data_IF_499521171657
#
_entry.id   IF_499521171657
#
_cell.length_a   1.000
_cell.length_b   1.000
_cell.length_c   1.000
_cell.angle_alpha   90.00
_cell.angle_beta   90.00
_cell.angle_gamma   90.00
#
_symmetry.space_group_name_H-M   'P 1'
#
loop_
_entity.id
_entity.type
_entity.pdbx_description
1 polymer ?
#
# COMPACT_ATOMS: atom_id res chain seq x y z
N UNK A 1 -5.12 9.56 23.38
CA UNK A 1 -6.13 10.33 22.61
C UNK A 1 -5.19 10.92 21.84
N UNK A 2 -4.90 10.36 20.47
CA UNK A 2 -4.30 10.76 19.04
C UNK A 2 -4.86 12.54 18.89
N UNK A 3 -3.88 13.29 19.17
CA UNK A 3 -3.68 14.53 18.66
C UNK A 3 -4.02 15.23 17.08
N UNK A 4 -3.74 13.91 16.09
CA UNK A 4 -4.03 14.05 14.71
C UNK A 4 -4.56 12.85 14.35
N UNK A 5 -4.90 13.14 12.98
CA UNK A 5 -4.87 11.60 11.61
C UNK A 5 -3.35 11.44 11.70
N UNK A 6 -1.95 12.19 11.26
CA UNK A 6 -0.94 11.41 11.05
C UNK A 6 -0.31 10.59 12.35
N UNK A 7 -0.67 11.20 13.82
CA UNK A 7 -0.24 10.20 14.72
C UNK A 7 -0.53 9.13 15.33
N UNK A 8 -2.24 8.85 14.81
CA UNK A 8 -2.82 7.54 14.73
C UNK A 8 -2.57 6.84 13.43
N UNK A 9 -2.20 7.33 12.22
CA UNK A 9 -1.20 6.96 10.89
C UNK A 9 -0.23 5.82 11.05
N UNK A 10 0.12 6.64 12.37
CA UNK A 10 2.42 6.12 12.56
C UNK A 10 1.73 4.68 13.22
N UNK A 11 0.85 4.52 14.11
CA UNK A 11 0.46 3.43 14.55
C UNK A 11 0.00 2.48 13.53
N UNK A 12 -0.70 2.70 13.39
CA UNK A 12 -0.88 1.75 11.98
C UNK A 12 -0.26 0.98 11.65
N UNK A 13 0.92 1.83 10.94
CA UNK A 13 1.63 1.45 9.93
C UNK A 13 3.13 0.12 10.58
N UNK A 14 2.90 0.66 11.77
CA UNK A 14 3.74 0.18 12.95
C UNK A 14 2.97 -0.14 13.89
N UNK A 15 2.56 -1.53 14.10
CA UNK A 15 1.63 -1.55 15.61
C UNK A 15 2.61 -2.65 16.11
N UNK A 16 2.82 -1.82 17.26
CA UNK A 16 3.95 -2.22 18.78
C UNK A 16 3.17 -2.78 19.81
N UNK A 17 1.77 -2.24 19.84
CA UNK A 17 0.96 -2.65 20.99
C UNK A 17 -0.50 -2.70 20.79
N UNK A 18 -1.03 -3.64 20.78
CA UNK A 18 -3.00 -3.41 20.63
C UNK A 18 -3.65 -2.62 21.12
N UNK A 19 -3.59 -2.36 22.28
CA UNK A 19 -4.10 -0.91 23.08
C UNK A 19 -4.47 -0.06 22.38
N UNK A 20 -3.05 0.21 21.98
CA UNK A 20 -2.76 1.36 20.79
C UNK A 20 -3.18 1.24 19.55
N UNK A 21 -2.94 0.66 18.70
CA UNK A 21 -3.92 0.12 17.86
C UNK A 21 -4.77 0.10 17.57
N UNK A 22 -5.69 -0.55 18.57
CA UNK A 22 -6.99 -0.36 18.95
C UNK A 22 -7.62 1.08 19.15
N UNK A 23 -6.98 1.55 19.46
CA UNK A 23 -7.47 3.13 19.59
C UNK A 23 -7.12 4.16 18.83
N UNK A 24 -6.27 3.88 17.98
CA UNK A 24 -5.59 4.55 16.24
C UNK A 24 -6.86 4.07 15.50
N UNK A 25 -7.31 2.76 15.52
CA UNK A 25 -8.40 2.19 14.69
C UNK A 25 -9.76 3.06 15.00
N UNK A 26 -9.79 3.48 16.48
CA UNK A 26 -11.65 3.88 16.75
C UNK A 26 -11.45 5.69 16.23
N UNK A 27 -10.25 6.16 16.13
CA UNK A 27 -10.14 7.65 16.59
C UNK A 27 -9.85 7.74 14.35
N UNK A 28 -9.47 6.53 13.85
CA UNK A 28 -9.79 6.60 12.34
C UNK A 28 -10.75 6.76 11.95
N UNK A 29 -11.97 5.96 12.37
CA UNK A 29 -12.78 5.67 12.26
C UNK A 29 -13.84 7.03 12.76
N UNK A 30 -13.75 7.38 14.29
CA UNK A 30 -14.62 8.58 13.95
C UNK A 30 -14.29 9.71 13.36
N UNK A 31 -12.81 10.27 12.73
CA UNK A 31 -12.12 10.90 12.07
C UNK A 31 -11.79 10.39 10.36
N UNK A 32 -13.18 9.69 9.86
CA UNK A 32 -12.74 9.29 8.67
C UNK A 32 -13.29 10.62 7.44
N UNK A 33 -13.68 11.21 8.09
CA UNK A 33 -14.06 12.42 6.73
C UNK A 33 -12.42 13.51 7.00
N UNK A 34 -11.96 13.28 8.05
CA UNK A 34 -10.39 13.92 7.61
C UNK A 34 -9.56 12.85 7.14
N UNK A 35 -9.92 11.65 6.33
CA UNK A 35 -9.24 10.56 6.01
C UNK A 35 -9.42 11.66 4.26
N UNK A 36 -8.08 11.57 3.69
CA UNK A 36 -7.62 11.85 2.03
C UNK A 36 -7.74 10.36 0.99
N UNK A 37 -7.74 9.15 1.75
CA UNK A 37 -7.41 8.01 1.00
C UNK A 37 -7.88 6.85 2.03
N UNK A 38 -7.60 5.50 1.10
CA UNK A 38 -8.62 4.47 2.36
C UNK A 38 -7.18 4.62 3.04
N UNK A 39 -7.63 3.77 4.70
CA UNK A 39 -6.89 3.03 5.35
C UNK A 39 -7.32 2.02 5.67
N UNK A 40 -5.96 0.68 5.54
CA UNK A 40 -5.97 -0.32 6.02
C UNK A 40 -5.92 -0.75 7.87
N UNK A 41 -6.62 -1.92 7.66
CA UNK A 41 -6.20 -2.39 9.20
C UNK A 41 -6.86 -3.69 9.45
N UNK A 42 -5.97 -4.46 10.05
CA UNK A 42 -5.92 -5.68 10.50
C UNK A 42 -6.50 -6.08 11.93
N UNK A 43 -7.22 -6.92 12.03
CA UNK A 43 -8.13 -7.59 13.39
C UNK A 43 -7.01 -8.15 13.86
N UNK A 44 -6.19 -8.00 15.52
CA UNK A 44 -5.48 -9.04 16.29
C UNK A 44 -6.08 -10.43 15.86
N UNK A 45 -5.97 -11.15 16.01
CA UNK A 45 -6.65 -13.04 16.54
C UNK A 45 -7.66 -12.91 15.62
N UNK A 46 -7.79 -12.57 14.19
CA UNK A 46 -8.81 -12.94 13.63
C UNK A 46 -10.54 -12.76 13.93
N UNK A 47 -11.17 -12.87 13.11
CA UNK A 47 -12.44 -13.18 13.41
C UNK A 47 -13.03 -13.20 14.59
N UNK A 48 -12.69 -14.03 15.68
CA UNK A 48 -13.08 -14.87 16.49
C UNK A 48 -12.21 -14.60 17.72
N UNK A 49 -11.31 -13.46 17.87
CA UNK A 49 -11.16 -13.42 19.34
C UNK A 49 -11.08 -11.87 19.75
N UNK A 50 -12.25 -11.57 19.95
CA UNK A 50 -12.62 -9.68 20.19
C UNK A 50 -13.42 -9.69 21.67
N UNK A 51 -12.92 -9.61 22.82
CA UNK A 51 -13.36 -10.00 23.79
C UNK A 51 -14.14 -8.35 24.15
N UNK A 52 -12.63 -7.40 23.24
CA UNK A 52 -13.20 -5.77 23.34
C UNK A 52 -14.67 -5.45 22.56
N UNK A 53 -15.46 -5.05 23.07
CA UNK A 53 -16.55 -4.55 22.14
C UNK A 53 -16.20 -3.30 21.45
N UNK A 54 -15.51 -2.64 22.18
CA UNK A 54 -14.33 -1.41 20.94
C UNK A 54 -14.27 -1.89 19.40
N UNK A 55 -13.80 -3.56 18.99
CA UNK A 55 -13.75 -3.95 17.72
C UNK A 55 -15.28 -3.60 16.96
N UNK A 56 -16.05 -4.04 17.50
CA UNK A 56 -17.74 -3.64 16.88
C UNK A 56 -17.82 -2.52 16.26
N UNK A 57 -17.17 -1.10 17.32
CA UNK A 57 -17.28 0.14 16.77
C UNK A 57 -16.93 0.29 14.96
N UNK A 58 -15.57 -0.81 15.54
CA UNK A 58 -14.38 -0.12 14.26
C UNK A 58 -15.09 -1.20 13.26
N UNK A 59 -16.10 -2.44 13.19
CA UNK A 59 -16.33 -3.68 12.25
C UNK A 59 -17.61 -2.78 11.75
N UNK A 60 -18.26 -1.69 12.52
CA UNK A 60 -19.31 -0.91 12.09
C UNK A 60 -19.08 0.44 11.08
N UNK A 61 -17.64 0.98 11.25
CA UNK A 61 -17.13 2.13 10.79
C UNK A 61 -16.03 1.65 9.22
N UNK A 62 -15.78 0.73 9.05
CA UNK A 62 -15.29 0.04 8.32
C UNK A 62 -15.60 -0.95 7.45
N UNK A 63 -14.92 -1.59 6.39
CA UNK A 63 -15.39 -2.27 5.17
C UNK A 63 -14.59 -3.35 5.02
N UNK A 64 -15.29 -4.96 4.87
CA UNK A 64 -14.59 -6.14 4.44
C UNK A 64 -13.48 -5.90 2.96
N UNK A 65 -12.21 -6.19 3.32
CA UNK A 65 -11.44 -6.46 2.30
C UNK A 65 -11.41 -7.91 1.74
N UNK A 66 -10.96 -9.31 2.92
CA UNK A 66 -10.71 -10.91 2.78
C UNK A 66 -11.75 -10.66 2.95
N UNK A 67 -12.49 -12.24 2.54
CA UNK A 67 -13.61 -13.27 3.17
C UNK A 67 -13.56 -13.69 4.25
N UNK A 68 -12.52 -13.53 5.33
CA UNK A 68 -12.07 -14.15 6.26
C UNK A 68 -12.26 -12.87 7.37
N UNK A 69 -12.84 -11.20 6.84
CA UNK A 69 -13.23 -10.62 7.98
C UNK A 69 -12.22 -9.90 8.34
N UNK A 70 -10.77 -10.40 8.26
CA UNK A 70 -9.53 -10.26 9.49
C UNK A 70 -9.01 -8.59 8.77
N UNK A 71 -9.22 -8.57 7.29
CA UNK A 71 -8.34 -7.47 6.98
C UNK A 71 -9.75 -6.19 6.23
N UNK A 72 -10.03 -5.39 6.58
CA UNK A 72 -10.98 -4.19 6.77
C UNK A 72 -10.13 -2.83 5.90
N UNK A 73 -10.83 -1.96 5.72
CA UNK A 73 -10.83 -0.91 5.16
C UNK A 73 -11.33 0.51 5.48
N UNK A 74 -10.79 1.39 6.55
CA UNK A 74 -11.32 2.54 6.93
C UNK A 74 -11.89 3.24 5.61
N UNK A 75 -12.65 3.51 4.99
CA UNK A 75 -12.38 4.61 3.67
C UNK A 75 -12.96 6.10 3.69
N UNK A 76 -12.15 6.98 3.22
CA UNK A 76 -12.45 8.06 3.18
C UNK A 76 -13.84 8.95 3.32
N UNK A 77 -14.18 9.56 3.69
CA UNK A 77 -15.95 10.28 3.59
C UNK A 77 -15.42 11.16 2.02
N UNK A 78 -14.80 11.56 1.47
CA UNK A 78 -13.90 11.99 0.42
C UNK A 78 -12.79 11.34 -0.46
N UNK A 79 -12.58 10.24 -0.80
CA UNK A 79 -11.87 9.83 -1.47
C UNK A 79 -10.86 10.82 -2.31
N UNK A 80 -9.60 11.32 -2.73
CA UNK A 80 -8.98 12.15 -3.69
C UNK A 80 -8.86 11.35 -4.64
N UNK A 81 -8.76 11.83 -5.74
CA UNK A 81 -8.42 11.53 -6.96
C UNK A 81 -7.20 11.33 -7.67
N UNK A 82 -6.80 12.68 -7.24
CA UNK A 82 -5.12 13.05 -7.49
C UNK A 82 -4.38 12.71 -6.96
N UNK A 83 -2.84 12.22 -7.33
CA UNK A 83 -1.84 11.92 -6.79
C UNK A 83 -1.22 12.77 -5.81
N UNK A 84 -0.71 12.98 -4.53
CA UNK A 84 -0.07 13.74 -3.60
C UNK A 84 1.20 12.83 -3.32
N UNK A 85 2.44 13.29 -3.30
CA UNK A 85 3.85 12.53 -3.08
C UNK A 85 3.58 12.03 -1.07
N UNK A 86 4.15 11.04 -1.19
CA UNK A 86 4.30 10.97 0.27
C UNK A 86 4.98 11.60 1.05
N UNK A 87 4.96 11.84 2.00
CA UNK A 87 5.76 12.46 3.10
C UNK A 87 7.34 11.77 3.51
N UNK A 88 6.94 10.44 3.13
CA UNK A 88 8.22 9.47 3.03
C UNK A 88 9.57 9.84 2.20
N UNK A 89 8.74 10.84 1.04
CA UNK A 89 9.84 10.96 -0.21
C UNK A 89 10.14 10.23 -1.09
N UNK A 90 11.11 9.81 -1.83
CA UNK A 90 11.72 8.90 -3.11
C UNK A 90 12.15 7.84 -2.95
N UNK A 91 12.07 6.78 -3.39
CA UNK A 91 12.88 4.95 -3.19
C UNK A 91 13.53 5.53 -4.73
N UNK A 92 14.17 4.33 -4.80
CA UNK A 92 15.49 4.50 -6.24
C UNK A 92 14.92 2.37 -6.43
N UNK A 93 13.99 2.39 -7.35
CA UNK A 93 13.94 1.24 -7.97
C UNK A 93 15.23 0.84 -9.01
N UNK A 94 16.43 -0.26 -9.01
CA UNK A 94 17.39 -0.19 -9.03
C UNK A 94 17.21 -1.68 -9.62
N UNK A 95 18.20 -2.71 -9.99
CA UNK A 95 18.54 -3.79 -10.44
C UNK A 95 18.84 -5.02 -9.41
N UNK A 96 19.58 -3.98 -8.58
CA UNK A 96 19.60 -5.29 -6.97
C UNK A 96 18.36 -5.21 -6.02
N UNK A 97 17.44 -4.19 -6.31
CA UNK A 97 16.66 -3.61 -5.56
C UNK A 97 14.87 -3.70 -5.70
N UNK A 98 13.97 -4.67 -5.69
CA UNK A 98 12.81 -4.59 -6.09
C UNK A 98 12.45 -3.88 -4.65
N UNK A 99 11.35 -2.80 -4.98
CA UNK A 99 10.43 -2.17 -4.60
C UNK A 99 8.97 -2.77 -4.31
N UNK A 100 8.16 -3.11 -3.12
CA UNK A 100 7.23 -3.47 -2.90
C UNK A 100 5.75 -2.28 -2.83
N UNK A 101 4.74 -1.80 -3.21
CA UNK A 101 4.05 -0.37 -3.36
C UNK A 101 2.85 -1.04 -2.39
N UNK A 102 1.94 -1.04 -1.09
CA UNK A 102 1.07 -1.18 -0.52
C UNK A 102 0.19 -0.33 -0.12
N UNK A 103 -1.15 -0.54 -0.05
CA UNK A 103 -1.59 0.67 0.98
C UNK A 103 -1.18 1.06 2.20
N UNK A 104 -1.66 2.14 2.54
CA UNK A 104 -0.90 2.70 4.19
C UNK A 104 -1.97 1.24 4.87
N UNK A 105 -1.31 0.79 6.12
CA UNK A 105 -1.89 -0.23 6.80
C UNK A 105 -2.25 -1.47 6.00
N UNK A 106 -1.97 -1.77 4.67
CA UNK A 106 -1.99 -2.98 4.40
C UNK A 106 -1.41 -3.82 5.04
N UNK A 107 -1.40 -5.31 4.25
CA UNK A 107 -1.12 -6.02 4.64
C UNK A 107 -0.06 -6.50 3.44
N UNK A 108 0.60 -7.97 3.35
CA UNK A 108 1.08 -8.54 2.34
C UNK A 108 0.21 -8.48 0.82
N UNK A 109 -1.13 -9.67 1.46
CA UNK A 109 -1.79 -9.63 0.47
C UNK A 109 -2.36 -8.82 -0.76
N UNK A 110 -2.59 -7.74 0.43
CA UNK A 110 -3.20 -5.97 -0.06
C UNK A 110 -2.21 -5.37 -1.17
N UNK A 111 -1.18 -5.70 -1.73
CA UNK A 111 0.26 -5.46 -2.18
C UNK A 111 -0.58 -4.94 -3.44
N UNK A 112 -0.17 -3.42 -3.74
CA UNK A 112 -0.61 -2.73 -5.42
C UNK A 112 0.26 -3.38 -6.25
N UNK A 113 1.35 -3.05 -5.95
CA UNK A 113 2.43 -3.15 -6.97
C UNK A 113 3.97 -3.87 -6.81
N UNK A 114 4.29 -4.69 -7.36
CA UNK A 114 6.26 -4.92 -7.20
C UNK A 114 6.42 -4.36 -8.43
N UNK A 115 7.58 -3.65 -7.87
CA UNK A 115 8.78 -2.71 -9.29
C UNK A 115 10.16 -3.03 -9.43
N UNK A 116 10.51 -3.55 -10.35
CA UNK A 116 11.73 -4.24 -10.69
C UNK A 116 12.23 -3.64 -11.81
N UNK A 117 13.94 -3.28 -11.96
CA UNK A 117 14.80 -3.21 -13.38
C UNK A 117 15.39 -4.70 -14.20
N UNK A 118 14.79 -4.52 -14.64
CA UNK A 118 14.64 -6.01 -15.97
C UNK A 118 14.90 -5.41 -17.32
N UNK A 119 16.66 -5.79 -17.91
CA UNK A 119 16.65 -5.64 -19.52
C UNK A 119 16.04 -4.49 -19.52
N UNK A 120 16.92 -3.00 -19.17
CA UNK A 120 17.03 -2.02 -19.36
C UNK A 120 15.46 -1.31 -19.41
N UNK A 121 14.59 -2.06 -18.42
CA UNK A 121 12.97 -1.37 -18.39
C UNK A 121 12.89 -1.50 -16.78
N UNK A 122 11.99 -0.53 -16.36
CA UNK A 122 11.06 -0.33 -15.36
C UNK A 122 9.87 -1.34 -15.26
N UNK A 123 10.15 -2.59 -14.71
CA UNK A 123 9.01 -4.18 -14.86
C UNK A 123 8.32 -3.61 -14.00
N UNK A 124 6.51 -4.10 -13.92
CA UNK A 124 5.91 -4.26 -12.99
C UNK A 124 5.09 -5.14 -12.79
N UNK A 125 4.61 -5.35 -11.76
CA UNK A 125 3.49 -6.15 -11.56
C UNK A 125 2.38 -6.09 -10.54
N UNK A 126 1.15 -6.16 -11.05
CA UNK A 126 -0.15 -5.76 -10.62
C UNK A 126 -0.26 -6.73 -9.45
N UNK A 127 -0.78 -6.74 -8.20
CA UNK A 127 -1.13 -8.16 -7.04
C UNK A 127 -0.05 -8.70 -7.05
N UNK A 128 1.23 -8.89 -7.00
CA UNK A 128 2.15 -10.05 -7.22
C UNK A 128 1.80 -10.94 -6.22
N UNK A 129 1.14 -10.90 -4.78
CA UNK A 129 0.54 -11.71 -4.14
C UNK A 129 -1.01 -12.58 -3.71
N UNK A 130 -1.74 -11.81 -4.80
CA UNK A 130 -2.70 -12.36 -5.15
C UNK A 130 -2.58 -13.83 -5.91
N UNK A 131 -3.82 -14.45 -5.51
CA UNK A 131 -3.60 -16.18 -5.68
C UNK A 131 -4.01 -16.13 -7.67
N UNK A 132 -3.11 -16.46 -7.77
CA UNK A 132 -3.03 -17.18 -9.40
C UNK A 132 -3.97 -17.20 -10.02
N UNK A 133 -5.38 -17.53 -9.70
CA UNK A 133 -6.47 -17.37 -10.08
C UNK A 133 -6.95 -16.11 -11.45
N UNK A 134 -6.31 -15.25 -11.03
CA UNK A 134 -6.62 -13.58 -11.02
C UNK A 134 -5.53 -13.37 -12.27
N UNK A 135 -4.53 -14.06 -12.47
CA UNK A 135 -3.37 -13.66 -13.16
C UNK A 135 -3.50 -13.97 -14.63
N UNK A 136 -4.14 -13.39 -15.56
CA UNK A 136 -4.15 -13.78 -17.22
C UNK A 136 -3.19 -13.49 -18.24
N UNK A 137 -2.31 -12.75 -17.48
CA UNK A 137 -0.89 -12.12 -18.06
C UNK A 137 0.32 -12.44 -18.27
N UNK A 138 0.30 -14.06 -17.64
CA UNK A 138 1.86 -14.69 -17.05
C UNK A 138 3.00 -14.60 -18.30
N UNK A 139 2.64 -14.02 -19.33
CA UNK A 139 3.68 -14.43 -20.40
C UNK A 139 4.00 -12.92 -20.90
N UNK A 140 3.69 -11.84 -20.85
CA UNK A 140 4.41 -10.24 -20.55
C UNK A 140 3.61 -9.67 -19.45
N UNK A 141 5.43 -9.93 -19.12
CA UNK A 141 5.58 -8.28 -17.68
C UNK A 141 5.28 -7.30 -18.45
N UNK A 142 4.18 -6.30 -17.86
CA UNK A 142 4.44 -4.81 -18.18
C UNK A 142 5.75 -4.03 -17.97
N UNK A 143 6.20 -3.42 -18.94
CA UNK A 143 7.73 -2.55 -18.28
C UNK A 143 7.74 -1.71 -19.19
N UNK A 144 8.02 -0.38 -18.74
CA UNK A 144 8.26 1.00 -18.87
C UNK A 144 9.90 0.76 -19.32
N UNK A 145 10.92 1.05 -20.64
CA UNK A 145 12.26 1.12 -21.19
C UNK A 145 12.31 2.65 -20.35
N UNK A 146 13.43 2.15 -20.12
CA UNK A 146 14.76 3.31 -19.19
C UNK A 146 15.29 4.36 -20.46
N UNK A 147 15.52 4.04 -21.67
CA UNK A 147 15.83 4.90 -22.74
C UNK A 147 14.79 6.38 -23.20
N UNK A 148 13.52 5.15 -23.24
CA UNK A 148 12.12 6.37 -23.70
C UNK A 148 11.67 7.08 -22.21
N UNK A 149 11.78 6.63 -20.86
CA UNK A 149 11.54 7.29 -19.99
C UNK A 149 12.62 8.48 -19.52
N UNK A 150 14.06 7.76 -19.82
CA UNK A 150 14.71 9.36 -19.40
C UNK A 150 14.84 10.67 -20.67
N UNK A 151 13.86 9.59 -22.25
CA UNK A 151 13.91 11.00 -23.01
C UNK A 151 12.73 11.85 -22.98
N UNK A 152 11.42 11.73 -22.62
CA UNK A 152 10.32 11.99 -22.03
C UNK A 152 10.11 12.31 -20.72
N UNK A 153 10.86 11.97 -19.63
CA UNK A 153 10.37 12.53 -18.43
C UNK A 153 11.01 14.12 -18.42
N UNK A 154 11.99 14.68 -18.88
CA UNK A 154 12.39 16.01 -18.94
C UNK A 154 11.72 16.91 -19.60
N UNK A 155 10.76 16.36 -20.43
CA UNK A 155 9.73 17.12 -21.71
C UNK A 155 8.14 17.39 -21.23
N UNK A 156 8.24 17.09 -19.43
CA UNK A 156 6.99 16.37 -18.95
C UNK A 156 6.94 17.80 -17.96
N UNK A 157 5.94 18.43 -17.68
CA UNK A 157 5.58 19.76 -17.14
C UNK A 157 5.22 19.02 -15.42
N UNK A 158 4.88 17.80 -15.69
CA UNK A 158 4.41 17.18 -14.04
C UNK A 158 5.14 14.95 -14.40
N UNK A 159 5.44 14.66 -13.27
CA UNK A 159 6.11 13.47 -13.71
C UNK A 159 4.94 12.47 -13.56
N UNK A 160 4.86 11.68 -14.60
CA UNK A 160 3.63 10.92 -15.09
C UNK A 160 3.31 9.79 -14.35
N UNK A 161 1.87 9.61 -13.50
CA UNK A 161 1.61 8.68 -12.45
C UNK A 161 1.40 7.42 -12.56
N UNK A 162 1.89 6.28 -12.02
CA UNK A 162 1.26 5.03 -12.16
C UNK A 162 0.22 4.87 -11.30
N UNK A 163 -0.94 4.50 -12.20
CA UNK A 163 -2.24 4.54 -11.44
C UNK A 163 -2.59 2.77 -11.27
N UNK A 164 -3.48 2.17 -10.69
CA UNK A 164 -4.33 0.95 -10.49
C UNK A 164 -6.06 0.96 -10.27
N UNK A 165 -6.16 -0.07 -11.04
CA UNK A 165 -7.78 -0.35 -11.04
C UNK A 165 -8.70 0.93 -11.93
N UNK A 166 -9.28 1.07 -10.42
CA UNK A 166 -10.28 2.08 -11.09
C UNK A 166 -9.78 3.29 -10.80
N UNK A 167 -8.11 4.05 -11.06
CA UNK A 167 -7.52 4.82 -11.19
C UNK A 167 -7.02 5.31 -9.96
N UNK A 168 -7.04 4.63 -8.76
CA UNK A 168 -5.84 4.72 -7.45
C UNK A 168 -4.51 5.19 -7.67
N UNK A 169 -4.15 6.98 -7.52
CA UNK A 169 -2.90 6.95 -7.60
C UNK A 169 -2.05 5.87 -6.84
N UNK A 170 -0.54 5.29 -7.45
CA UNK A 170 0.12 4.62 -7.09
C UNK A 170 1.80 5.21 -6.47
N UNK A 171 2.10 6.34 -7.61
CA UNK A 171 3.25 6.47 -7.67
C UNK A 171 3.48 7.28 -8.69
N UNK A 172 4.41 8.47 -8.29
CA UNK A 172 4.93 9.03 -10.10
C UNK A 172 6.52 8.27 -10.07
N UNK A 173 6.63 8.83 -11.38
CA UNK A 173 8.08 8.64 -11.75
C UNK A 173 8.87 9.79 -12.04
N UNK A 174 9.56 10.03 -11.11
CA UNK A 174 10.43 11.00 -10.94
C UNK A 174 11.75 11.24 -11.78
N UNK A 175 12.69 10.49 -11.94
CA UNK A 175 13.93 10.65 -12.80
C UNK A 175 14.33 9.17 -13.10
N UNK A 176 15.19 8.79 -14.14
CA UNK A 176 16.30 7.97 -14.56
C UNK A 176 17.22 8.18 -14.59
N UNK A 177 17.73 6.87 -13.94
CA UNK A 177 19.34 7.24 -14.41
C UNK A 177 19.91 6.17 -15.57
N UNK A 178 20.35 6.13 -16.38
CA UNK A 178 20.90 4.71 -17.63
C UNK A 178 21.72 4.63 -17.08
N UNK A 179 22.94 5.15 -16.44
CA UNK A 179 24.05 4.59 -16.08
C UNK A 179 24.20 3.55 -15.06
N UNK A 180 23.39 4.07 -14.00
CA UNK A 180 23.28 3.32 -12.61
C UNK A 180 21.90 1.92 -12.85
N UNK A 181 21.20 1.72 -14.63
CA UNK A 181 20.18 1.18 -15.15
C UNK A 181 18.54 1.43 -13.35
N UNK A 182 18.31 2.88 -13.12
CA UNK A 182 17.20 2.93 -11.68
C UNK A 182 16.54 3.80 -12.10
N UNK A 183 15.46 4.09 -11.57
CA UNK A 183 14.05 4.64 -11.42
C UNK A 183 14.14 5.25 -10.29
N UNK A 184 13.67 6.65 -10.20
CA UNK A 184 13.47 7.51 -8.88
C UNK A 184 11.85 7.18 -8.76
N UNK A 185 11.17 7.00 -8.21
CA UNK A 185 10.42 7.09 -7.65
C UNK A 185 9.62 7.89 -6.28
N UNK A 186 8.38 8.17 -6.01
CA UNK A 186 7.65 9.05 -5.37
C UNK A 186 6.46 8.11 -4.69
N UNK A 187 6.23 7.35 -4.29
CA UNK A 187 4.85 6.93 -3.58
C UNK A 187 3.55 8.05 -3.72
N UNK A 188 2.69 7.52 -3.65
CA UNK A 188 1.25 8.54 -3.32
C UNK A 188 0.98 8.62 -1.88
N UNK A 189 0.66 9.49 -1.65
CA UNK A 189 0.41 9.43 0.07
C UNK A 189 -0.39 8.59 0.90
N UNK A 190 -0.98 7.64 0.09
CA UNK A 190 -2.01 6.57 0.65
C UNK A 190 -0.95 5.27 0.28
N UNK A 191 0.27 5.42 -0.12
CA UNK A 191 0.93 4.20 -0.27
C UNK A 191 2.31 3.90 0.53
N UNK A 192 2.53 2.96 1.19
CA UNK A 192 3.92 2.54 1.52
C UNK A 192 4.45 1.30 1.13
N UNK A 193 6.11 1.84 1.35
CA UNK A 193 7.20 0.50 0.65
C UNK A 193 7.02 -0.45 2.19
N UNK A 194 7.41 -1.14 1.45
CA UNK A 194 7.70 -2.15 1.94
C UNK A 194 8.63 -3.60 1.61
N UNK A 195 9.00 -4.26 2.73
CA UNK A 195 10.34 -5.47 2.31
C UNK A 195 9.17 -6.73 2.51
N UNK A 196 8.74 -7.53 1.67
CA UNK A 196 7.95 -9.24 2.03
C UNK A 196 8.49 -9.65 2.81
N UNK A 197 10.03 -9.94 2.47
CA UNK A 197 10.30 -11.12 3.28
C UNK A 197 10.47 -10.62 5.04
N UNK A 198 10.36 -9.55 5.41
CA UNK A 198 10.38 -8.74 6.91
C UNK A 198 9.03 -8.99 6.91
N UNK A 199 8.03 -9.17 6.66
CA UNK A 199 7.00 -8.92 6.55
C UNK A 199 5.94 -9.96 7.73
N UNK A 200 5.17 -10.04 8.69
CA UNK A 200 5.10 -10.88 9.63
C UNK A 200 3.29 -10.11 8.80
N UNK A 201 2.96 -11.92 8.53
CA UNK A 201 1.30 -12.21 7.73
C UNK A 201 0.46 -12.14 9.14
N UNK A 202 -0.19 -11.26 8.98
CA UNK A 202 -1.40 -10.50 9.67
C UNK A 202 -2.46 -12.26 9.40
N UNK A 203 -2.00 -12.92 8.64
CA UNK A 203 -3.66 -13.90 8.22
C UNK A 203 -2.36 -15.18 8.75
N UNK A 204 -1.27 -15.26 8.83
CA UNK A 204 -0.71 -16.63 9.18
C UNK A 204 -0.84 -16.94 10.91
N UNK A 205 -1.18 -15.91 11.53
CA UNK A 205 -1.29 -16.18 13.15
C UNK A 205 -2.56 -17.22 13.14
N UNK A 206 -3.32 -17.64 12.45
CA UNK A 206 -4.35 -18.58 12.65
C UNK A 206 -3.98 -20.07 11.57
N UNK A 207 -2.81 -20.31 11.28
CA UNK A 207 -2.91 -21.35 10.40
C UNK A 207 -2.38 -22.45 11.22
N UNK A 208 -2.32 -22.32 12.77
CA UNK A 208 -1.52 -23.52 13.66
C UNK A 208 -2.62 -23.69 15.22
N UNK A 209 -3.96 -23.47 14.86
CA UNK A 209 -5.20 -24.48 15.37
C UNK A 209 -6.41 -24.68 14.93
N UNK A 210 -5.87 -26.71 14.47
CA UNK A 210 -6.53 -27.24 14.43
C UNK A 210 -6.93 -28.27 15.74
#
# INVERSE_FOLDING_TARGET
>A
MFANIEDALSVIKKPADEAQYLAACEYLVQNRSSLTYPVYINFPGGLISNADTRWDGIKAGSEERCGCGNERVINPGNPRTVYEPSPLGFVVVSPRHNVYLKPVGGDKESTYMKLWIQEGALAYMDLPFAPLVMTMDLFSTPAFKLDRLAEVLPKQSKPPVMRMGNKTPVFAINSVDLSAQSVTITPDRGVEIFNPDTYVDAHASHKGTK
#
